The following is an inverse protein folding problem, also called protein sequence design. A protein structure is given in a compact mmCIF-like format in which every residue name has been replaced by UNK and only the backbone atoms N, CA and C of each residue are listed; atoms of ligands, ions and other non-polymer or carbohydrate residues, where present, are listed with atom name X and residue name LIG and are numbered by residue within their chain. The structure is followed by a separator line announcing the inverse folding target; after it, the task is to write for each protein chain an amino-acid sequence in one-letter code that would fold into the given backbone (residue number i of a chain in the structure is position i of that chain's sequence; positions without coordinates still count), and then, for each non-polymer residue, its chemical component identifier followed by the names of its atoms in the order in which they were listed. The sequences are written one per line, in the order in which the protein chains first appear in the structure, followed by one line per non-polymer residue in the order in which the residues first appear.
data_IF_871907230470
#
_entry.id   IF_871907230470
#
_cell.length_a   1.000
_cell.length_b   1.000
_cell.length_c   1.000
_cell.angle_alpha   90.00
_cell.angle_beta   90.00
_cell.angle_gamma   90.00
#
_symmetry.space_group_name_H-M   'P 1'
#
loop_
_entity.id
_entity.type
_entity.pdbx_description
1 polymer ?
#
# COMPACT_ATOMS: atom_id res chain seq x y z
N UNK A 1 37.29 19.16 -0.74
CA UNK A 1 35.86 19.38 -1.46
C UNK A 1 35.27 18.25 -1.23
N UNK A 2 34.12 18.18 -0.28
CA UNK A 2 33.32 17.17 -0.33
C UNK A 2 32.06 17.42 -0.79
N UNK A 3 31.92 16.85 -2.32
CA UNK A 3 30.81 16.44 -2.74
C UNK A 3 29.64 16.16 -2.18
N UNK A 4 28.61 16.92 -1.99
CA UNK A 4 27.41 17.09 -1.48
C UNK A 4 26.78 15.48 -2.58
N UNK A 5 27.15 14.45 -2.71
CA UNK A 5 25.39 14.01 -2.79
C UNK A 5 24.50 14.62 -2.81
N UNK A 6 23.55 15.01 -3.84
CA UNK A 6 22.08 15.47 -3.99
C UNK A 6 21.81 14.14 -3.88
N UNK A 7 21.47 13.15 -2.44
CA UNK A 7 20.42 12.49 -2.20
C UNK A 7 19.26 12.93 -2.68
N UNK A 8 17.93 12.74 -3.83
CA UNK A 8 17.43 12.58 -4.53
C UNK A 8 16.23 12.91 -2.80
N UNK A 9 15.68 13.25 -2.32
CA UNK A 9 15.07 12.44 -0.84
C UNK A 9 13.94 12.27 -1.75
N UNK A 10 13.65 10.85 -1.22
CA UNK A 10 12.73 10.44 -1.85
C UNK A 10 10.91 11.06 -1.15
N UNK A 11 10.13 11.68 -2.15
CA UNK A 11 9.17 12.19 -1.63
C UNK A 11 7.99 10.93 -1.05
N UNK A 12 7.42 11.70 -0.10
CA UNK A 12 6.37 10.76 0.65
C UNK A 12 5.25 10.39 -0.57
N UNK A 13 4.56 9.54 -0.59
CA UNK A 13 3.82 9.01 -1.69
C UNK A 13 2.62 9.55 -1.29
N UNK A 14 1.95 10.52 -2.52
CA UNK A 14 0.43 10.75 -1.68
C UNK A 14 -0.35 10.09 -2.31
N UNK A 15 -1.65 9.99 -1.49
CA UNK A 15 -2.52 8.88 -1.73
C UNK A 15 -3.38 9.92 -3.17
N UNK A 16 -3.65 8.98 -4.27
CA UNK A 16 -4.37 9.57 -5.03
C UNK A 16 -6.11 8.63 -5.68
N UNK A 17 -6.41 7.78 -4.80
CA UNK A 17 -7.31 7.06 -5.66
C UNK A 17 -6.74 5.89 -6.09
N UNK A 18 -5.39 5.57 -6.68
CA UNK A 18 -5.14 4.28 -6.77
C UNK A 18 -4.32 3.59 -5.92
N UNK A 19 -4.93 2.97 -5.25
CA UNK A 19 -4.44 1.89 -3.60
C UNK A 19 -3.48 0.81 -3.93
N UNK A 20 -3.96 0.22 -5.12
CA UNK A 20 -2.31 -0.66 -5.35
C UNK A 20 -0.78 0.12 -5.71
N UNK A 21 -1.60 1.37 -6.86
CA UNK A 21 0.08 2.00 -7.20
C UNK A 21 0.72 2.07 -6.10
N UNK A 22 -0.17 3.76 -4.95
CA UNK A 22 0.14 3.55 -4.03
C UNK A 22 0.87 3.00 -2.96
N UNK A 23 0.60 2.18 -2.30
CA UNK A 23 0.68 1.03 -1.90
C UNK A 23 1.88 0.15 -1.94
N UNK A 24 2.18 0.19 -3.20
CA UNK A 24 3.14 -0.62 -3.45
C UNK A 24 4.44 0.78 -3.34
N UNK A 25 4.31 2.06 -3.73
CA UNK A 25 5.23 3.05 -3.49
C UNK A 25 5.50 3.58 -2.09
N UNK A 26 4.34 3.62 -1.18
CA UNK A 26 4.53 3.56 0.23
C UNK A 26 4.90 2.98 0.90
N UNK A 27 5.11 1.15 0.72
CA UNK A 27 5.65 -0.11 1.20
C UNK A 27 7.12 0.24 1.27
N UNK A 28 7.68 0.57 -0.19
CA UNK A 28 9.21 0.59 -0.71
C UNK A 28 9.39 2.11 -0.03
N UNK A 29 9.03 3.09 -0.16
CA UNK A 29 9.46 4.07 0.74
C UNK A 29 9.15 3.85 2.34
N UNK A 30 8.58 3.12 3.42
CA UNK A 30 9.12 2.72 4.37
C UNK A 30 9.73 1.29 4.66
N UNK A 31 10.12 0.57 3.32
CA UNK A 31 11.12 -0.39 3.92
C UNK A 31 12.44 0.66 3.43
N UNK A 32 12.43 1.59 2.75
CA UNK A 32 14.16 2.63 2.43
C UNK A 32 14.06 3.07 3.46
N UNK A 33 13.33 3.19 4.59
CA UNK A 33 13.70 4.24 5.87
C UNK A 33 14.01 2.88 7.49
N UNK A 34 14.07 1.80 7.22
CA UNK A 34 13.90 0.54 7.98
C UNK A 34 12.38 0.48 9.38
N UNK A 35 11.19 1.16 8.84
CA UNK A 35 10.52 0.86 9.36
C UNK A 35 9.31 -0.77 9.32
N UNK A 36 9.78 -1.41 8.41
CA UNK A 36 9.81 -3.01 8.13
C UNK A 36 8.93 -3.25 9.48
N UNK A 37 9.45 -3.65 10.89
CA UNK A 37 9.22 -4.28 11.59
C UNK A 37 7.40 -4.67 11.87
N UNK A 38 7.41 -3.08 12.07
CA UNK A 38 6.02 -2.74 12.29
C UNK A 38 4.42 -3.00 11.45
N UNK A 39 4.71 -3.33 10.38
CA UNK A 39 3.36 -3.45 9.49
C UNK A 39 3.50 -5.18 9.40
N UNK A 40 3.74 -5.53 9.93
CA UNK A 40 3.49 -7.16 10.09
C UNK A 40 3.12 -7.66 11.90
N UNK A 41 3.05 -6.67 12.94
CA UNK A 41 2.58 -6.87 14.30
C UNK A 41 2.31 -5.40 15.36
N UNK A 42 0.86 -5.42 15.33
CA UNK A 42 0.38 -4.39 16.21
C UNK A 42 1.07 -4.27 17.16
N UNK A 43 1.86 -3.19 17.53
CA UNK A 43 2.11 -3.02 19.34
C UNK A 43 1.04 -3.24 19.66
N UNK A 44 1.30 -4.65 20.66
CA UNK A 44 0.17 -5.15 21.63
C UNK A 44 1.03 -4.17 23.04
N UNK A 45 0.07 -3.95 24.27
CA UNK A 45 0.73 -3.30 25.49
C UNK A 45 0.94 -4.47 26.11
N UNK A 46 1.86 -4.58 26.91
CA UNK A 46 2.01 -5.57 27.93
C UNK A 46 0.57 -5.74 28.85
N UNK A 47 0.34 -7.16 28.96
CA UNK A 47 -0.63 -6.97 29.99
C UNK A 47 -0.19 -6.71 31.42
N UNK A 48 -1.48 -6.00 32.44
CA UNK A 48 -1.19 -5.41 33.35
C UNK A 48 -1.32 -6.46 34.37
N UNK A 49 0.43 -6.20 34.46
CA UNK A 49 0.94 -7.81 35.79
C UNK A 49 2.28 -7.99 35.46
N UNK A 50 2.65 -8.08 34.40
CA UNK A 50 3.96 -8.31 33.57
C UNK A 50 5.38 -7.23 34.28
N UNK A 51 6.09 -7.38 34.94
CA UNK A 51 7.25 -6.61 35.00
C UNK A 51 7.88 -7.46 33.86
N UNK A 52 8.01 -6.35 33.01
CA UNK A 52 8.46 -6.40 31.48
C UNK A 52 10.44 -6.01 32.11
N UNK A 53 11.61 -6.85 31.37
CA UNK A 53 12.95 -6.94 31.97
C UNK A 53 13.27 -5.42 31.36
N UNK A 54 14.15 -4.65 31.62
CA UNK A 54 14.79 -3.67 31.09
C UNK A 54 15.54 -3.98 29.59
N UNK A 55 15.81 -5.00 29.13
CA UNK A 55 15.77 -4.76 27.14
C UNK A 55 14.46 -4.98 26.77
N UNK A 56 13.47 -4.97 27.39
CA UNK A 56 12.13 -6.09 26.67
C UNK A 56 11.43 -4.47 26.79
N UNK A 57 11.62 -3.01 27.93
CA UNK A 57 10.65 -2.38 27.75
C UNK A 57 11.78 -1.05 26.66
N UNK A 58 13.28 -1.29 26.39
CA UNK A 58 13.81 -1.06 25.03
C UNK A 58 13.33 -1.23 24.28
N UNK A 59 13.14 -2.13 23.94
CA UNK A 59 12.74 -2.60 22.52
C UNK A 59 11.48 -2.62 22.11
N UNK A 60 9.92 -2.20 23.01
CA UNK A 60 8.86 -1.76 23.01
C UNK A 60 8.88 -0.04 22.74
N UNK A 61 10.00 0.55 23.51
CA UNK A 61 9.76 2.22 23.03
C UNK A 61 10.66 2.10 22.15
N UNK A 62 11.21 1.28 21.12
CA UNK A 62 12.07 1.29 19.92
C UNK A 62 11.03 1.09 18.87
N UNK A 63 9.96 0.18 19.12
CA UNK A 63 8.92 0.02 18.15
C UNK A 63 8.04 1.18 18.27
N UNK A 64 7.79 1.77 19.61
CA UNK A 64 6.63 2.72 19.47
C UNK A 64 7.63 3.73 18.96
N UNK A 65 8.31 4.64 18.86
CA UNK A 65 9.10 5.45 18.24
C UNK A 65 8.94 5.17 16.57
N UNK A 66 9.54 3.75 16.28
CA UNK A 66 8.84 3.44 14.72
C UNK A 66 7.71 3.82 14.26
N UNK A 67 6.87 3.14 14.98
CA UNK A 67 5.81 3.26 14.36
C UNK A 67 4.78 4.70 14.84
N UNK A 68 5.41 5.84 15.64
CA UNK A 68 4.78 7.01 15.49
C UNK A 68 5.35 7.66 14.52
N UNK A 69 6.66 7.53 13.73
CA UNK A 69 7.21 7.84 12.35
C UNK A 69 6.80 7.14 11.69
N UNK A 70 6.00 5.90 11.05
CA UNK A 70 5.64 5.39 10.44
C UNK A 70 4.18 6.14 9.82
N UNK A 71 3.20 6.83 11.36
CA UNK A 71 2.39 7.37 11.08
C UNK A 71 2.17 8.09 10.91
N UNK A 72 3.17 9.24 11.19
CA UNK A 72 3.30 11.01 10.68
C UNK A 72 3.50 10.27 9.02
N UNK A 73 4.08 9.56 8.47
CA UNK A 73 4.31 9.74 7.10
C UNK A 73 2.81 8.94 5.96
N UNK A 74 1.85 8.31 7.09
CA UNK A 74 0.76 8.19 6.69
C UNK A 74 -0.15 9.43 6.80
N UNK A 75 -0.01 10.20 7.49
CA UNK A 75 -0.53 11.77 7.67
C UNK A 75 -0.31 12.71 6.68
N UNK A 76 0.76 12.23 6.31
CA UNK A 76 1.46 13.63 5.28
C UNK A 76 0.82 12.56 3.79
N UNK A 77 0.75 11.45 3.96
CA UNK A 77 0.23 11.04 2.62
C UNK A 77 -0.88 11.08 2.61
N UNK A 78 -1.67 11.06 3.56
CA UNK A 78 -3.28 11.13 3.10
C UNK A 78 -4.40 12.21 3.39
N UNK A 79 -4.67 12.79 2.64
CA UNK A 79 -5.56 13.61 2.66
C UNK A 79 -6.69 13.58 4.15
N UNK A 80 -7.07 15.30 4.61
CA UNK A 80 -7.98 15.67 5.67
C UNK A 80 -9.15 14.81 5.53
N UNK A 81 -9.85 15.06 4.22
CA UNK A 81 -11.67 14.05 4.13
C UNK A 81 -11.21 12.12 4.74
N UNK A 82 -9.79 11.62 3.63
CA UNK A 82 -9.94 10.53 4.08
C UNK A 82 -9.82 10.11 5.35
N UNK A 83 -8.74 10.73 5.99
CA UNK A 83 -8.14 11.03 7.49
C UNK A 83 -9.29 10.92 8.28
N UNK A 84 -10.25 11.42 8.34
CA UNK A 84 -11.36 11.73 8.85
C UNK A 84 -12.75 9.92 8.82
N UNK A 85 -12.30 9.82 7.90
CA UNK A 85 -13.37 8.42 7.69
C UNK A 85 -12.90 7.00 8.22
N UNK A 86 -11.09 7.24 8.77
CA UNK A 86 -10.82 6.21 9.58
C UNK A 86 -10.89 6.23 11.07
N UNK A 87 -11.67 5.33 11.51
CA UNK A 87 -11.97 4.91 12.98
C UNK A 87 -11.10 5.40 13.66
N UNK A 88 -10.29 4.00 13.89
CA UNK A 88 -9.29 3.53 14.82
C UNK A 88 -7.64 4.48 13.96
N UNK A 89 -6.95 5.06 14.53
CA UNK A 89 -5.41 5.73 14.41
C UNK A 89 -4.86 5.44 15.57
N UNK A 90 -4.51 4.02 16.33
CA UNK A 90 -3.83 4.19 17.36
C UNK A 90 -2.46 3.76 17.11
N UNK A 91 -2.28 2.91 15.66
CA UNK A 91 -0.96 2.52 15.14
C UNK A 91 -0.93 3.04 13.42
N UNK A 92 -0.05 3.09 13.07
CA UNK A 92 0.60 2.88 11.79
C UNK A 92 -0.80 1.41 11.19
N UNK A 93 -0.21 0.40 11.43
CA UNK A 93 -1.10 -0.87 11.37
C UNK A 93 -2.69 -0.22 11.06
N UNK A 94 -3.20 0.10 11.89
CA UNK A 94 -4.93 0.48 11.95
C UNK A 94 -5.15 1.38 10.62
N UNK A 95 -4.21 2.55 10.74
CA UNK A 95 -4.71 3.43 9.40
C UNK A 95 -4.63 2.54 8.12
N UNK A 96 -3.34 1.92 8.04
CA UNK A 96 -2.61 1.01 6.90
C UNK A 96 -4.30 0.15 6.50
N UNK A 97 -4.42 -1.09 7.59
CA UNK A 97 -5.73 -1.77 7.37
C UNK A 97 -6.71 -1.11 6.83
N UNK A 98 -7.43 0.11 7.45
CA UNK A 98 -7.90 1.21 7.39
C UNK A 98 -8.08 1.31 5.88
N UNK A 99 -7.33 1.99 5.12
CA UNK A 99 -6.93 2.65 3.82
C UNK A 99 -7.07 1.03 2.88
N UNK A 100 -6.42 -0.15 3.20
CA UNK A 100 -6.42 -1.50 2.47
C UNK A 100 -8.06 -1.65 2.34
N UNK A 101 -9.09 -1.82 3.77
CA UNK A 101 -9.88 -2.12 3.42
C UNK A 101 -10.93 -1.26 3.05
N UNK A 102 -10.51 -0.14 2.43
CA UNK A 102 -11.39 0.45 1.90
C UNK A 102 -11.40 1.24 0.14
N UNK A 103 -10.37 0.85 0.00
CA UNK A 103 -9.39 1.77 -1.14
C UNK A 103 -9.04 0.42 -2.04
N UNK A 104 -8.43 -0.95 -1.30
CA UNK A 104 -8.21 -2.45 -2.00
C UNK A 104 -9.08 -2.74 -3.05
N UNK A 105 -10.50 -2.48 -2.84
CA UNK A 105 -11.40 -2.69 -2.83
C UNK A 105 -11.14 -4.23 -2.68
N UNK A 106 -12.59 -4.59 -2.74
CA UNK A 106 -13.29 -6.44 -2.36
C UNK A 106 -12.78 -7.47 -3.32
N UNK A 107 -12.14 -8.90 -3.03
CA UNK A 107 -11.77 -9.82 -3.47
C UNK A 107 -12.88 -9.77 -4.67
N UNK A 108 -13.91 -9.77 -4.50
CA UNK A 108 -15.45 -9.66 -5.17
C UNK A 108 -15.34 -8.60 -6.72
N UNK A 109 -14.69 -7.95 -6.51
CA UNK A 109 -14.70 -7.04 -7.77
C UNK A 109 -13.75 -7.12 -8.28
N UNK A 110 -12.12 -7.32 -7.65
CA UNK A 110 -11.05 -7.91 -8.20
C UNK A 110 -11.89 -9.12 -9.69
N UNK A 111 -12.09 -10.12 -8.78
CA UNK A 111 -12.87 -11.07 -9.69
C UNK A 111 -13.95 -11.22 -10.02
N UNK A 112 -14.94 -10.24 -10.01
CA UNK A 112 -15.63 -9.59 -11.55
C UNK A 112 -14.62 -8.70 -12.13
N UNK A 113 -13.29 -7.66 -12.10
CA UNK A 113 -12.98 -7.30 -13.18
C UNK A 113 -12.78 -8.55 -14.48
N UNK A 114 -11.28 -9.63 -13.49
CA UNK A 114 -10.93 -10.55 -14.26
C UNK A 114 -11.80 -11.61 -14.71
N UNK A 115 -13.16 -11.59 -14.50
CA UNK A 115 -13.92 -12.50 -14.91
C UNK A 115 -14.00 -12.25 -16.36
N UNK A 116 -14.86 -10.49 -16.39
CA UNK A 116 -14.64 -9.53 -17.51
C UNK A 116 -13.84 -9.53 -18.51
N UNK A 117 -12.48 -9.58 -18.15
CA UNK A 117 -11.37 -9.65 -18.79
C UNK A 117 -11.51 -11.17 -19.57
N UNK A 118 -11.28 -12.28 -18.80
CA UNK A 118 -11.60 -13.71 -19.28
C UNK A 118 -12.78 -13.67 -19.94
N UNK A 119 -14.24 -13.78 -19.95
CA UNK A 119 -14.66 -13.29 -21.47
C UNK A 119 -14.29 -12.62 -22.30
N UNK A 120 -13.80 -11.46 -22.17
CA UNK A 120 -13.24 -10.55 -23.25
C UNK A 120 -12.20 -11.32 -24.13
N UNK A 121 -11.41 -12.04 -23.51
CA UNK A 121 -10.71 -13.16 -24.25
C UNK A 121 -11.21 -14.04 -24.71
N UNK A 122 -12.06 -14.51 -23.86
CA UNK A 122 -12.40 -16.01 -24.57
C UNK A 122 -13.75 -15.44 -26.04
N UNK A 123 -14.04 -14.80 -25.98
CA UNK A 123 -15.15 -13.72 -27.30
C UNK A 123 -14.65 -12.81 -28.22
N UNK A 124 -12.76 -13.08 -28.23
CA UNK A 124 -11.83 -12.55 -28.57
C UNK A 124 -11.99 -12.57 -30.40
N UNK A 125 -12.12 -11.90 -30.94
CA UNK A 125 -12.20 -12.45 -32.55
C UNK A 125 -12.12 -11.27 -33.35
N UNK A 126 -10.93 -11.79 -34.45
CA UNK A 126 -10.72 -10.58 -35.05
C UNK A 126 -11.66 -10.01 -36.49
N UNK A 127 -12.10 -8.97 -35.98
CA UNK A 127 -13.11 -8.34 -37.04
C UNK A 127 -13.33 -8.21 -38.68
N UNK A 128 -14.21 -8.13 -39.28
CA UNK A 128 -14.32 -8.39 -40.68
C UNK A 128 -13.61 -6.66 -41.04
N UNK A 129 -12.36 -7.11 -41.98
CA UNK A 129 -11.73 -6.04 -42.40
C UNK A 129 -10.66 -5.17 -40.82
N UNK A 130 -10.59 -5.96 -39.99
CA UNK A 130 -9.87 -5.61 -39.10
C UNK A 130 -8.39 -5.81 -39.76
N UNK A 131 -7.81 -5.04 -39.31
CA UNK A 131 -5.94 -5.41 -39.66
C UNK A 131 -5.66 -6.43 -38.41
N UNK A 132 -4.70 -6.92 -38.66
CA UNK A 132 -3.92 -7.92 -37.73
C UNK A 132 -2.74 -7.32 -36.93
N UNK A 133 -2.34 -5.88 -36.99
CA UNK A 133 -1.77 -5.51 -35.97
C UNK A 133 -2.62 -4.97 -34.97
N UNK A 134 -3.95 -4.24 -35.22
CA UNK A 134 -4.93 -3.70 -34.56
C UNK A 134 -5.57 -4.91 -33.31
N UNK A 135 -5.65 -5.86 -33.83
CA UNK A 135 -6.37 -7.33 -33.31
C UNK A 135 -5.25 -7.54 -32.23
N UNK A 136 -3.92 -7.87 -32.78
CA UNK A 136 -2.48 -8.07 -32.12
C UNK A 136 -2.36 -7.03 -30.69
N UNK A 137 -2.77 -5.79 -31.18
CA UNK A 137 -2.61 -5.08 -30.26
C UNK A 137 -3.67 -4.93 -28.92
N UNK A 138 -5.16 -5.27 -28.78
CA UNK A 138 -5.94 -5.46 -28.61
C UNK A 138 -5.82 -6.73 -27.63
N UNK A 139 -5.70 -7.81 -28.35
CA UNK A 139 -4.87 -8.87 -27.61
C UNK A 139 -3.71 -8.85 -26.36
N UNK A 140 -3.04 -7.82 -26.60
CA UNK A 140 -2.15 -7.47 -25.90
C UNK A 140 -2.64 -6.95 -24.81
N UNK A 141 -3.31 -5.88 -25.18
CA UNK A 141 -4.38 -5.32 -23.91
C UNK A 141 -4.82 -5.58 -22.87
N UNK A 142 -5.79 -6.46 -23.35
CA UNK A 142 -6.44 -7.82 -22.47
C UNK A 142 -5.28 -8.69 -21.86
N UNK A 143 -4.42 -9.06 -22.65
CA UNK A 143 -3.45 -9.93 -21.44
C UNK A 143 -2.49 -9.18 -20.70
N UNK A 144 -2.27 -8.23 -20.85
CA UNK A 144 -1.51 -7.15 -19.63
C UNK A 144 -2.43 -6.71 -18.61
N UNK A 145 -4.06 -6.43 -18.67
CA UNK A 145 -4.32 -6.10 -17.97
C UNK A 145 -5.66 -7.15 -16.94
N UNK A 146 -4.79 -8.58 -17.40
CA UNK A 146 -5.39 -10.01 -16.81
C UNK A 146 -4.40 -10.15 -15.32
#
# INVERSE_FOLDING_TARGET
MATYSNFVQVAIPRFDSHYDHWSMLMENFLWSKEYCPITESRIQEPEKGISLTEPQKANLEARRQKDLKAKNYLFLAIDWPILETILCKETFKDIWDSMKKKYQGSTRVERAQLQALRRDFETLAMKDGEYVSSYFSRTMEISNEM
#
